data_IF_516285153494
#
_entry.id   IF_516285153494
#
_cell.length_a   1.000
_cell.length_b   1.000
_cell.length_c   1.000
_cell.angle_alpha   90.00
_cell.angle_beta   90.00
_cell.angle_gamma   90.00
#
_symmetry.space_group_name_H-M   'P 1'
#
loop_
_entity.id
_entity.type
_entity.pdbx_description
1 polymer ?
#
# COMPACT_ATOMS: atom_id res chain seq x y z
N UNK A 1 -10.20 -6.37 -6.49
CA UNK A 1 -9.38 -5.87 -6.20
C UNK A 1 -8.53 -4.41 -6.80
N UNK A 2 -8.21 -5.20 -8.44
CA UNK A 2 -7.41 -4.26 -9.30
C UNK A 2 -8.19 -3.00 -9.02
N UNK A 3 -9.34 -2.92 -9.54
CA UNK A 3 -10.08 -1.82 -10.64
C UNK A 3 -10.50 -0.74 -9.34
N UNK A 4 -10.50 -1.08 -7.57
CA UNK A 4 -10.61 -0.37 -6.70
C UNK A 4 -9.38 0.36 -6.84
N UNK A 5 -8.29 -0.45 -6.79
CA UNK A 5 -6.71 0.72 -6.87
C UNK A 5 -6.71 1.68 -7.72
N UNK A 6 -7.14 0.97 -9.12
CA UNK A 6 -7.49 1.82 -10.16
C UNK A 6 -8.02 3.31 -10.06
N UNK A 7 -9.28 3.10 -9.26
CA UNK A 7 -9.90 3.92 -9.31
C UNK A 7 -9.92 5.15 -8.06
N UNK A 8 -9.12 4.33 -6.82
CA UNK A 8 -8.17 5.16 -5.96
C UNK A 8 -7.29 5.87 -6.12
N UNK A 9 -6.60 5.32 -7.94
CA UNK A 9 -5.57 6.42 -7.84
C UNK A 9 -5.72 7.39 -8.87
N UNK A 10 -7.37 6.74 -9.94
CA UNK A 10 -7.72 8.49 -10.60
C UNK A 10 -8.07 9.23 -9.33
N UNK A 11 -8.34 9.06 -7.86
CA UNK A 11 -8.74 10.14 -7.48
C UNK A 11 -7.31 10.77 -6.63
N UNK A 12 -6.40 10.73 -7.02
CA UNK A 12 -4.94 10.48 -6.36
C UNK A 12 -5.16 10.58 -4.71
N UNK A 13 -5.23 9.07 -4.37
CA UNK A 13 -5.37 8.32 -3.13
C UNK A 13 -4.50 7.11 -3.31
N UNK A 14 -4.14 7.23 -2.28
CA UNK A 14 -3.55 5.92 -1.61
C UNK A 14 -3.75 4.90 -1.33
N UNK A 15 -3.34 3.30 -1.70
CA UNK A 15 -4.04 2.46 -1.18
C UNK A 15 -2.88 1.77 -0.27
N UNK A 16 -3.52 1.09 0.53
CA UNK A 16 -2.43 0.10 1.61
C UNK A 16 -3.39 -1.09 1.41
N UNK A 17 -2.26 -2.07 1.45
CA UNK A 17 -2.70 -3.66 1.11
C UNK A 17 -2.05 -3.93 2.27
N UNK A 18 -2.52 -4.83 2.96
CA UNK A 18 -1.98 -6.04 3.98
C UNK A 18 -2.21 -7.51 3.51
N UNK A 19 -1.51 -8.06 3.83
CA UNK A 19 -1.17 -9.72 3.69
C UNK A 19 -1.12 -10.55 4.28
N UNK A 20 -1.29 -11.87 4.48
CA UNK A 20 -0.69 -12.79 5.92
C UNK A 20 0.89 -13.00 5.87
N UNK A 21 1.21 -13.15 4.56
CA UNK A 21 2.91 -14.01 4.26
C UNK A 21 3.87 -12.98 3.53
N UNK A 22 5.22 -13.09 3.96
CA UNK A 22 6.11 -12.05 2.86
C UNK A 22 6.03 -12.53 1.19
N UNK A 23 5.41 -14.00 1.35
CA UNK A 23 5.77 -14.45 0.04
C UNK A 23 4.00 -13.82 -0.65
N UNK A 24 3.12 -13.40 0.16
CA UNK A 24 2.02 -13.15 -0.39
C UNK A 24 1.70 -11.67 -0.97
N UNK A 25 3.02 -10.97 -0.08
CA UNK A 25 2.99 -10.14 -0.55
C UNK A 25 4.33 -9.51 -1.75
N UNK A 26 5.43 -10.36 -1.76
CA UNK A 26 6.05 -10.19 -2.92
C UNK A 26 5.64 -10.72 -4.28
N UNK A 27 4.39 -11.99 -4.40
CA UNK A 27 3.68 -11.98 -5.12
C UNK A 27 3.01 -11.11 -5.69
N UNK A 28 2.41 -10.80 -4.77
CA UNK A 28 1.04 -9.44 -5.07
C UNK A 28 1.97 -7.83 -5.85
N UNK A 29 2.99 -7.82 -5.13
CA UNK A 29 3.72 -6.60 -5.58
C UNK A 29 4.41 -6.79 -7.21
N UNK A 30 4.70 -7.87 -6.96
CA UNK A 30 4.95 -8.09 -8.37
C UNK A 30 4.36 -8.29 -9.64
N UNK A 31 3.14 -8.95 -9.02
CA UNK A 31 1.68 -9.01 -10.07
C UNK A 31 1.23 -7.20 -10.70
N UNK A 32 1.09 -6.23 -9.23
CA UNK A 32 1.33 -5.08 -9.17
C UNK A 32 1.93 -4.21 -10.42
N UNK A 33 2.98 -4.41 -9.87
CA UNK A 33 4.03 -3.65 -11.04
C UNK A 33 4.22 -4.07 -12.72
N UNK A 34 3.53 -5.71 -12.81
CA UNK A 34 3.80 -6.27 -14.22
C UNK A 34 2.10 -5.49 -15.12
N UNK A 35 1.30 -5.14 -14.39
CA UNK A 35 0.19 -4.42 -14.94
C UNK A 35 0.06 -2.89 -15.26
N UNK A 36 1.32 -2.66 -14.70
CA UNK A 36 1.89 -1.50 -14.41
C UNK A 36 1.41 -0.33 -13.28
N UNK A 37 0.98 -0.70 -12.33
CA UNK A 37 0.80 -0.22 -10.56
C UNK A 37 2.03 0.22 -10.58
N UNK A 38 2.23 1.60 -10.29
CA UNK A 38 3.58 1.91 -9.31
C UNK A 38 2.95 1.28 -7.35
N UNK A 39 3.92 -0.13 -7.21
CA UNK A 39 4.10 -0.49 -6.10
C UNK A 39 5.25 -0.81 -5.20
N UNK A 40 4.95 -0.45 -3.89
CA UNK A 40 6.43 -0.97 -3.08
C UNK A 40 5.80 -1.81 -1.75
N UNK A 41 6.78 -2.59 -1.80
CA UNK A 41 6.66 -3.44 -0.99
C UNK A 41 7.46 -3.06 0.90
N UNK A 42 6.55 -3.45 1.84
CA UNK A 42 7.02 -3.33 3.13
C UNK A 42 7.36 -4.58 3.95
N UNK A 43 8.59 -4.91 4.41
CA UNK A 43 8.88 -6.42 4.73
C UNK A 43 8.84 -5.38 6.57
N UNK A 44 9.03 -6.89 6.94
CA UNK A 44 9.17 -7.02 8.98
C UNK A 44 10.57 -6.17 9.08
N UNK A 45 11.31 -6.31 8.31
CA UNK A 45 12.96 -6.35 8.81
C UNK A 45 13.57 -4.85 8.34
N UNK A 46 12.46 -3.81 7.84
CA UNK A 46 13.11 -2.58 7.11
C UNK A 46 13.47 -1.91 8.38
N UNK A 47 14.79 -1.21 8.32
CA UNK A 47 15.32 0.19 9.09
C UNK A 47 14.45 1.37 9.16
N UNK A 48 14.36 2.01 10.48
CA UNK A 48 13.50 2.92 10.98
C UNK A 48 13.59 4.24 9.45
N UNK A 49 14.63 4.11 9.38
CA UNK A 49 15.22 5.01 8.16
C UNK A 49 14.28 4.83 6.87
N UNK A 50 14.41 3.76 6.41
CA UNK A 50 13.65 3.67 5.00
C UNK A 50 12.50 3.27 5.19
N UNK A 51 11.96 2.98 6.79
CA UNK A 51 10.26 3.10 6.36
C UNK A 51 9.70 4.23 6.46
N UNK A 52 10.47 5.35 6.97
CA UNK A 52 10.75 7.14 6.89
C UNK A 52 10.18 7.40 5.21
N UNK A 53 11.37 7.15 4.53
CA UNK A 53 11.65 7.48 3.34
C UNK A 53 10.27 6.41 2.46
N UNK A 54 9.88 5.71 2.87
CA UNK A 54 8.71 5.02 1.96
C UNK A 54 7.65 5.51 2.39
N UNK A 55 7.51 6.14 3.48
CA UNK A 55 6.29 6.81 3.86
C UNK A 55 6.51 8.49 3.42
N UNK A 56 7.47 9.07 3.19
CA UNK A 56 7.71 10.44 2.41
C UNK A 56 7.34 10.17 0.86
N UNK A 57 7.79 9.11 0.11
CA UNK A 57 7.63 8.91 -0.96
C UNK A 57 6.20 8.69 -1.52
N UNK A 58 5.20 7.55 -0.48
CA UNK A 58 4.38 7.14 -0.49
C UNK A 58 3.34 8.65 -0.72
N UNK A 59 3.89 9.90 0.20
CA UNK A 59 3.08 11.41 0.43
C UNK A 59 3.35 11.66 -0.85
N UNK A 60 4.73 11.84 -1.39
CA UNK A 60 4.82 12.67 -2.29
C UNK A 60 4.19 12.10 -3.53
N UNK A 61 3.95 10.64 -4.27
CA UNK A 61 3.09 10.21 -4.84
C UNK A 61 4.20 9.74 -6.08
N UNK A 62 5.39 9.26 -5.51
CA UNK A 62 6.18 8.53 -6.36
C UNK A 62 5.84 7.27 -6.36
N UNK A 63 5.06 6.65 -5.57
CA UNK A 63 4.20 4.72 -5.84
C UNK A 63 2.92 5.45 -4.93
N UNK A 64 1.70 4.89 -5.67
CA UNK A 64 0.80 4.28 -5.64
C UNK A 64 -0.21 3.54 -4.56
N UNK A 65 0.32 2.40 -4.69
CA UNK A 65 0.22 1.23 -3.76
C UNK A 65 1.21 0.88 -2.64
N UNK A 66 0.93 0.79 -1.28
CA UNK A 66 2.02 0.39 -0.44
C UNK A 66 1.72 -1.14 -0.36
N UNK A 67 2.61 -2.55 -0.69
CA UNK A 67 1.93 -4.12 0.15
C UNK A 67 2.49 -3.81 1.27
N UNK A 68 2.60 -4.58 2.50
CA UNK A 68 2.54 -4.86 3.84
C UNK A 68 2.14 -5.96 4.31
N UNK A 69 3.03 -6.92 5.08
CA UNK A 69 3.25 -8.10 5.76
C UNK A 69 2.16 -7.35 6.84
N UNK A 70 0.95 -8.06 7.31
CA UNK A 70 -0.11 -8.11 8.41
C UNK A 70 0.49 -7.70 9.80
N UNK A 71 1.29 -6.88 10.24
CA UNK A 71 2.22 -6.43 11.73
C UNK A 71 1.26 -6.65 12.46
N UNK A 72 -0.37 -7.39 12.56
CA UNK A 72 -1.18 -6.66 12.95
C UNK A 72 -1.82 -8.26 14.10
N UNK A 73 -1.53 -8.21 15.40
CA UNK A 73 -1.57 -8.57 16.53
C UNK A 73 -2.81 -7.91 16.98
N UNK A 74 -3.00 -6.54 16.58
CA UNK A 74 -4.54 -5.86 16.85
C UNK A 74 -4.72 -5.05 15.84
N UNK A 75 -5.70 -4.62 15.42
CA UNK A 75 -5.92 -3.11 15.26
C UNK A 75 -7.93 -3.94 14.18
N UNK A 76 -8.47 -3.36 15.01
CA UNK A 76 -10.20 -3.15 15.13
C UNK A 76 -10.20 -1.74 14.42
N UNK A 77 -11.20 -1.41 12.97
CA UNK A 77 -11.77 -0.21 12.68
C UNK A 77 -10.76 -0.04 11.56
N UNK A 78 -11.10 -0.29 10.28
CA UNK A 78 -11.85 -0.09 9.79
C UNK A 78 -12.14 1.54 9.64
N UNK A 79 -11.43 2.37 9.81
CA UNK A 79 -11.87 3.94 9.62
C UNK A 79 -11.23 4.81 8.01
N UNK A 80 -12.42 4.42 7.59
CA UNK A 80 -12.57 4.63 5.95
C UNK A 80 -11.86 6.59 5.89
N UNK A 81 -11.27 6.39 4.92
CA UNK A 81 -10.73 8.06 4.61
C UNK A 81 -11.78 7.60 3.21
N UNK A 82 -13.13 8.00 3.50
CA UNK A 82 -14.10 8.61 3.20
C UNK A 82 -14.24 10.34 3.44
N UNK A 83 -13.53 11.32 3.21
CA UNK A 83 -13.71 12.44 3.09
C UNK A 83 -13.90 13.20 1.98
N UNK A 84 -15.49 13.39 1.60
CA UNK A 84 -15.32 14.75 0.81
C UNK A 84 -15.85 14.92 -0.66
N UNK A 85 -16.17 14.90 -1.43
CA UNK A 85 -17.09 15.29 -2.60
C UNK A 85 -18.29 15.69 -1.88
N UNK A 86 -18.70 16.87 -2.77
CA UNK A 86 -19.89 18.11 -2.81
C UNK A 86 -21.08 17.31 -2.64
#
# INVERSE_FOLDING_TARGET
>A
MIELIKLRIEQDERVLVTTLTKKMSEDLSDYLLEIGIRVRYLHSDIDTIERIEILRDLRLGEFDVLVGINLLGRVGSSRGLTRGYP
#
